data_IF_623122549176
#
_entry.id   IF_623122549176
#
_cell.length_a   1.000
_cell.length_b   1.000
_cell.length_c   1.000
_cell.angle_alpha   90.00
_cell.angle_beta   90.00
_cell.angle_gamma   90.00
#
_symmetry.space_group_name_H-M   'P 1'
#
loop_
_entity.id
_entity.type
_entity.pdbx_description
1 polymer ?
#
# COMPACT_ATOMS: atom_id res chain seq x y z
N UNK A 1 2.46 13.64 25.85
CA UNK A 1 3.59 14.13 24.64
C UNK A 1 4.68 13.21 24.36
N UNK A 2 5.29 13.57 25.38
CA UNK A 2 6.76 13.06 25.03
C UNK A 2 6.48 11.72 25.02
N UNK A 3 6.42 10.79 25.85
CA UNK A 3 6.35 9.34 25.66
C UNK A 3 5.79 8.76 23.94
N UNK A 4 4.87 9.97 23.54
CA UNK A 4 4.59 8.99 21.94
C UNK A 4 5.63 9.34 21.14
N UNK A 5 6.24 10.85 21.55
CA UNK A 5 7.37 11.38 20.70
C UNK A 5 8.39 10.53 20.50
N UNK A 6 8.83 9.94 21.62
CA UNK A 6 9.85 9.53 21.84
C UNK A 6 9.67 8.13 21.34
N UNK A 7 8.85 7.46 21.34
CA UNK A 7 8.32 5.98 20.75
C UNK A 7 8.46 5.95 19.06
N UNK A 8 7.49 7.58 18.97
CA UNK A 8 7.89 7.41 17.40
C UNK A 8 8.86 7.70 16.56
N UNK A 9 9.89 8.14 17.22
CA UNK A 9 11.29 8.84 16.80
C UNK A 9 12.18 6.82 17.26
N UNK A 10 11.54 6.11 18.21
CA UNK A 10 12.93 5.37 18.10
C UNK A 10 12.00 3.86 16.85
N UNK A 11 10.39 4.12 16.91
CA UNK A 11 10.32 3.36 15.97
C UNK A 11 10.92 3.93 14.24
N UNK A 12 10.94 4.74 14.24
CA UNK A 12 11.47 5.21 12.63
C UNK A 12 12.68 5.07 12.42
N UNK A 13 13.85 5.15 13.49
CA UNK A 13 15.00 4.59 13.47
C UNK A 13 15.39 3.33 13.36
N UNK A 14 14.23 2.02 13.90
CA UNK A 14 14.04 0.95 14.02
C UNK A 14 14.08 0.56 12.85
N UNK A 15 12.97 0.83 11.92
CA UNK A 15 12.56 0.79 11.12
C UNK A 15 13.72 0.98 9.45
N UNK A 16 14.00 1.68 9.73
CA UNK A 16 15.30 2.09 9.18
C UNK A 16 16.19 1.39 9.08
N UNK A 17 16.44 0.47 10.14
CA UNK A 17 17.69 -0.52 10.30
C UNK A 17 17.45 -1.85 9.77
N UNK A 18 15.83 -2.55 9.12
CA UNK A 18 15.84 -2.84 8.99
C UNK A 18 16.29 -3.68 7.63
N UNK A 19 17.08 -5.19 7.53
CA UNK A 19 17.45 -5.46 6.36
C UNK A 19 16.43 -6.14 5.80
N UNK A 20 15.42 -4.98 4.83
CA UNK A 20 14.10 -5.57 4.10
C UNK A 20 14.33 -6.34 2.88
N UNK A 21 15.71 -6.56 2.27
CA UNK A 21 15.69 -7.75 1.52
C UNK A 21 15.66 -9.20 2.02
N UNK A 22 16.27 -9.39 2.79
CA UNK A 22 16.34 -10.68 3.79
C UNK A 22 15.01 -10.53 4.36
N UNK A 23 14.17 -10.02 5.16
CA UNK A 23 13.22 -10.02 6.12
C UNK A 23 12.52 -10.55 4.56
N UNK A 24 12.13 -9.88 3.55
CA UNK A 24 11.00 -10.33 2.36
C UNK A 24 11.22 -11.45 2.16
N UNK A 25 12.39 -11.89 2.13
CA UNK A 25 12.59 -13.32 1.08
C UNK A 25 12.32 -14.50 1.85
N UNK A 26 12.47 -14.06 3.52
CA UNK A 26 12.55 -14.81 4.92
C UNK A 26 10.89 -14.95 4.71
N UNK A 27 9.93 -14.08 4.95
CA UNK A 27 8.07 -13.97 4.51
C UNK A 27 7.71 -14.65 3.70
N UNK A 28 8.34 -14.50 2.58
CA UNK A 28 7.91 -15.57 1.14
C UNK A 28 8.29 -16.48 1.75
N UNK A 29 9.20 -17.07 1.71
CA UNK A 29 9.77 -18.89 2.07
C UNK A 29 8.70 -18.63 3.25
N UNK A 30 8.60 -18.31 4.19
CA UNK A 30 7.66 -18.46 5.20
C UNK A 30 6.19 -18.80 5.07
N UNK A 31 5.73 -18.73 3.94
CA UNK A 31 4.12 -18.51 3.35
C UNK A 31 4.10 -19.64 2.82
N UNK A 32 4.55 -21.04 2.62
CA UNK A 32 4.02 -22.39 2.28
C UNK A 32 3.33 -23.05 2.11
N UNK A 33 2.55 -22.65 1.01
CA UNK A 33 1.21 -22.92 0.72
C UNK A 33 1.44 -23.47 -0.99
N UNK A 34 1.06 -24.62 -1.57
CA UNK A 34 1.52 -24.89 -2.63
C UNK A 34 0.33 -24.27 -4.11
N UNK A 35 -0.67 -23.11 -3.35
CA UNK A 35 -1.14 -21.86 -4.51
C UNK A 35 -1.43 -20.90 -3.32
N UNK A 36 -1.07 -20.07 -4.17
CA UNK A 36 -1.41 -18.39 -3.35
C UNK A 36 -2.82 -17.93 -3.78
N UNK A 37 -3.83 -17.46 -3.48
CA UNK A 37 -5.02 -16.28 -3.94
C UNK A 37 -4.44 -15.80 -4.88
N UNK A 38 -4.91 -14.74 -6.07
CA UNK A 38 -4.71 -14.02 -6.44
C UNK A 38 -4.07 -12.54 -5.95
N UNK A 39 -4.93 -12.24 -4.85
CA UNK A 39 -4.63 -11.06 -4.08
C UNK A 39 -3.44 -11.40 -3.62
N UNK A 40 -2.70 -12.12 -3.20
CA UNK A 40 -1.78 -12.74 -2.47
C UNK A 40 -0.23 -12.61 -3.00
N UNK A 41 -0.51 -13.09 -4.48
CA UNK A 41 0.32 -13.25 -5.79
C UNK A 41 0.86 -12.08 -5.85
N UNK A 42 -0.16 -11.38 -6.29
CA UNK A 42 0.07 -9.67 -6.12
C UNK A 42 0.87 -8.50 -5.41
N UNK A 43 0.12 -9.20 -3.83
CA UNK A 43 0.97 -8.14 -2.89
C UNK A 43 2.14 -8.52 -2.57
N UNK A 44 3.00 -10.15 -3.18
CA UNK A 44 4.68 -9.99 -3.00
C UNK A 44 4.81 -9.81 -4.26
N UNK A 45 4.51 -9.61 -5.72
CA UNK A 45 4.64 -9.42 -6.73
C UNK A 45 5.22 -7.47 -6.50
N UNK A 46 4.11 -6.88 -5.74
CA UNK A 46 4.03 -5.45 -6.02
C UNK A 46 5.22 -5.05 -4.88
N UNK A 47 5.37 -5.94 -3.79
CA UNK A 47 6.39 -5.73 -2.97
C UNK A 47 7.57 -5.87 -3.58
N UNK A 48 7.58 -6.99 -4.39
CA UNK A 48 9.57 -6.94 -5.25
C UNK A 48 9.19 -5.70 -6.15
N UNK A 49 8.37 -5.17 -6.79
CA UNK A 49 8.51 -3.95 -7.80
C UNK A 49 8.36 -3.32 -7.40
N UNK A 50 8.38 -2.51 -6.08
CA UNK A 50 8.43 -1.60 -5.03
C UNK A 50 10.26 -1.46 -4.58
N UNK A 51 10.78 -2.60 -4.33
CA UNK A 51 12.05 -2.74 -4.17
C UNK A 51 12.61 -2.45 -5.14
N UNK A 52 12.79 -3.07 -6.66
CA UNK A 52 13.22 -2.83 -7.81
C UNK A 52 13.17 -1.73 -8.41
N UNK A 53 12.05 -1.17 -8.37
CA UNK A 53 12.13 0.25 -9.11
C UNK A 53 11.99 1.44 -7.71
N UNK A 54 12.45 1.05 -6.63
CA UNK A 54 12.62 1.91 -6.12
C UNK A 54 11.75 2.84 -5.90
N UNK A 55 10.33 2.52 -5.54
CA UNK A 55 9.49 3.08 -5.35
C UNK A 55 9.26 4.17 -4.17
N UNK A 56 8.87 5.31 -4.43
CA UNK A 56 8.34 6.07 -3.08
C UNK A 56 7.39 5.83 -2.38
N UNK A 57 6.36 4.83 -2.95
CA UNK A 57 5.12 4.52 -2.22
C UNK A 57 4.48 3.10 -3.19
N UNK A 58 3.41 2.73 -2.57
CA UNK A 58 2.32 1.51 -2.80
C UNK A 58 1.55 1.99 -2.77
N UNK A 59 0.54 2.68 -3.56
CA UNK A 59 -1.10 2.50 -3.61
C UNK A 59 -1.62 1.85 -3.97
N UNK A 60 -2.76 1.36 -2.62
CA UNK A 60 -3.39 0.30 -2.46
C UNK A 60 -4.81 0.83 -2.60
N UNK A 61 -5.89 0.27 -3.79
CA UNK A 61 -7.49 0.44 -3.50
C UNK A 61 -7.87 -0.59 -2.75
N UNK A 62 -8.66 -0.80 -1.84
CA UNK A 62 -9.13 -1.59 -1.22
C UNK A 62 -10.29 -1.17 0.13
N UNK A 63 -11.15 -1.84 -0.29
CA UNK A 63 -12.51 -1.73 0.45
C UNK A 63 -12.41 -2.43 1.65
N UNK A 64 -12.25 -3.73 2.12
CA UNK A 64 -12.13 -4.29 3.39
C UNK A 64 -10.93 -4.60 3.96
N UNK A 65 -10.08 -3.79 3.34
CA UNK A 65 -8.58 -3.61 3.83
C UNK A 65 -7.28 -4.57 3.58
N UNK A 66 -8.27 -6.12 3.07
CA UNK A 66 -7.40 -7.09 2.68
C UNK A 66 -6.42 -6.75 2.10
N UNK A 67 -6.11 -6.62 0.81
CA UNK A 67 -5.08 -6.53 0.23
C UNK A 67 -3.99 -5.60 0.32
N UNK A 68 -4.34 -4.04 1.12
CA UNK A 68 -3.13 -3.35 1.79
C UNK A 68 -2.83 -4.34 3.43
N UNK A 69 -3.38 -5.16 3.93
CA UNK A 69 -3.01 -6.31 4.93
C UNK A 69 -2.30 -7.08 4.25
N UNK A 70 -2.60 -7.63 2.80
CA UNK A 70 -1.33 -8.63 2.67
C UNK A 70 -0.12 -7.95 2.10
N UNK A 71 0.27 -6.84 1.66
CA UNK A 71 0.98 -5.70 1.16
C UNK A 71 1.47 -5.44 2.61
N UNK A 72 1.30 -5.12 3.87
CA UNK A 72 1.73 -4.89 4.84
C UNK A 72 2.57 -6.35 5.10
N UNK A 73 2.00 -7.23 5.25
CA UNK A 73 2.70 -8.45 5.54
C UNK A 73 3.82 -8.50 5.13
N UNK A 74 4.41 -8.33 3.72
CA UNK A 74 5.63 -8.85 3.36
C UNK A 74 6.33 -7.48 3.27
N UNK A 75 5.84 -6.32 4.57
CA UNK A 75 6.99 -5.21 4.67
C UNK A 75 8.00 -4.66 3.88
N UNK A 76 7.32 -3.58 2.93
CA UNK A 76 7.87 -3.12 2.24
C UNK A 76 8.76 -2.18 2.76
N UNK A 77 9.77 -1.33 1.60
CA UNK A 77 10.14 0.12 2.25
C UNK A 77 9.67 1.31 2.47
N UNK A 78 8.94 1.17 1.58
CA UNK A 78 8.30 1.84 0.65
C UNK A 78 6.67 2.14 2.07
N UNK A 79 6.03 3.59 2.28
CA UNK A 79 4.63 3.65 3.08
C UNK A 79 3.63 3.04 2.05
N UNK A 80 2.28 2.58 2.83
CA UNK A 80 1.04 1.83 1.74
C UNK A 80 0.23 2.94 2.02
N UNK A 81 0.02 3.33 1.08
CA UNK A 81 -1.46 4.40 0.59
C UNK A 81 -2.42 3.42 0.96
N UNK A 82 -3.17 3.12 1.47
CA UNK A 82 -4.64 2.49 1.28
C UNK A 82 -5.85 3.76 1.48
N UNK A 83 -6.44 3.77 0.00
CA UNK A 83 -7.22 4.59 -0.36
C UNK A 83 -8.54 3.89 0.06
N UNK A 84 -9.67 4.15 1.05
CA UNK A 84 -10.47 3.21 1.33
C UNK A 84 -11.97 4.52 1.48
N UNK A 85 -13.20 4.23 0.84
CA UNK A 85 -14.23 5.04 0.73
C UNK A 85 -14.80 4.70 2.30
N UNK A 86 -14.37 3.29 2.78
CA UNK A 86 -14.60 2.90 4.73
C UNK A 86 -14.32 3.33 5.85
N UNK A 87 -14.33 4.49 5.81
CA UNK A 87 -14.07 4.74 7.64
C UNK A 87 -13.59 3.80 8.96
N UNK A 88 -13.67 2.74 8.57
CA UNK A 88 -14.09 1.42 9.57
C UNK A 88 -12.69 1.24 9.02
N UNK A 89 -12.63 0.80 8.23
CA UNK A 89 -11.39 -0.40 7.18
C UNK A 89 -9.93 0.84 7.51
N UNK A 90 -10.50 2.32 7.06
CA UNK A 90 -9.11 3.17 7.41
C UNK A 90 -8.53 3.27 9.22
N UNK A 91 -9.82 3.11 9.93
CA UNK A 91 -9.10 3.26 11.52
C UNK A 91 -8.42 1.64 11.55
N UNK A 92 -9.27 0.50 11.01
CA UNK A 92 -8.61 -0.51 11.26
C UNK A 92 -7.26 -1.24 10.52
N UNK A 93 -6.78 -0.21 9.30
CA UNK A 93 -5.46 -0.58 8.81
C UNK A 93 -4.04 -0.21 9.69
N UNK A 94 -4.29 0.81 10.71
CA UNK A 94 -3.52 1.40 11.54
C UNK A 94 -2.79 0.12 12.78
N UNK A 95 -3.65 -1.21 12.52
CA UNK A 95 -2.91 -2.20 13.11
C UNK A 95 -1.99 -2.55 12.06
N UNK A 96 -1.97 -2.13 11.11
CA UNK A 96 -0.70 -2.94 10.05
C UNK A 96 0.09 -2.12 9.64
N UNK A 97 1.67 -2.78 9.95
CA UNK A 97 2.73 -1.72 9.91
C UNK A 97 2.79 -0.98 8.32
N UNK A 98 3.13 0.11 8.33
CA UNK A 98 3.32 0.87 7.16
C UNK A 98 2.23 1.05 6.50
N UNK A 99 0.83 1.26 6.60
CA UNK A 99 -0.26 1.57 6.67
C UNK A 99 -0.28 2.91 6.72
N UNK A 100 -0.75 3.57 5.65
CA UNK A 100 -1.18 5.42 6.04
C UNK A 100 -3.09 5.33 5.32
N UNK A 101 -3.50 5.36 5.83
CA UNK A 101 -5.24 4.87 5.97
C UNK A 101 -5.63 6.48 4.98
N UNK A 102 -5.95 6.49 3.77
CA UNK A 102 -6.62 7.28 3.24
C UNK A 102 -8.09 7.76 2.86
N UNK A 103 -9.26 8.01 3.73
CA UNK A 103 -10.35 8.24 3.51
C UNK A 103 -10.96 8.83 1.87
N UNK A 104 -11.64 8.10 0.77
CA UNK A 104 -11.67 8.85 -0.07
C UNK A 104 -13.53 9.26 0.20
N UNK A 105 -13.84 10.42 0.04
CA UNK A 105 -15.22 11.22 0.43
C UNK A 105 -16.08 11.08 -0.99
N UNK A 106 -15.30 11.00 -2.23
CA UNK A 106 -15.93 11.41 -3.42
C UNK A 106 -17.01 10.08 -3.52
N UNK A 107 -18.70 10.35 -4.51
CA UNK A 107 -19.58 9.23 -4.35
C UNK A 107 -18.22 7.92 -5.72
N UNK A 108 -19.48 6.99 -5.78
CA UNK A 108 -18.76 5.96 -6.98
C UNK A 108 -19.02 6.58 -8.41
N UNK A 109 -17.75 6.33 -9.45
CA UNK A 109 -18.29 6.72 -10.63
C UNK A 109 -18.90 5.18 -11.18
N UNK A 110 -19.61 5.92 -12.11
CA UNK A 110 -20.75 4.84 -12.99
C UNK A 110 -19.06 4.13 -13.53
N UNK A 111 -17.96 4.60 -14.20
CA UNK A 111 -17.48 4.12 -14.97
C UNK A 111 -16.06 3.57 -13.79
N UNK A 112 -15.69 2.41 -14.35
CA UNK A 112 -14.94 1.67 -13.08
C UNK A 112 -13.59 2.40 -12.90
N UNK A 113 -13.24 2.45 -14.57
CA UNK A 113 -11.35 2.80 -14.27
C UNK A 113 -11.44 4.40 -14.25
N UNK A 114 -12.27 5.39 -14.70
CA UNK A 114 -12.32 6.78 -13.89
C UNK A 114 -12.57 6.66 -12.36
N UNK A 115 -13.80 5.94 -11.99
CA UNK A 115 -13.10 5.66 -10.34
C UNK A 115 -12.18 5.36 -9.89
N UNK A 116 -11.33 3.91 -10.47
CA UNK A 116 -10.24 3.63 -10.05
C UNK A 116 -9.28 4.82 -10.28
N UNK A 117 -8.99 5.64 -11.53
CA UNK A 117 -8.08 6.46 -11.62
C UNK A 117 -8.06 7.30 -10.59
N UNK A 118 -9.62 8.06 -10.47
CA UNK A 118 -9.94 9.37 -9.22
C UNK A 118 -9.01 8.60 -7.99
N UNK A 119 -9.58 7.61 -7.82
CA UNK A 119 -9.11 7.10 -6.05
C UNK A 119 -7.12 7.31 -6.23
N UNK A 120 -6.70 6.44 -7.11
CA UNK A 120 -5.03 6.85 -7.22
C UNK A 120 -4.94 7.72 -7.24
N UNK A 121 -4.85 8.84 -7.81
CA UNK A 121 -5.20 10.72 -7.88
C UNK A 121 -5.15 11.19 -6.75
N UNK A 122 -6.01 10.64 -6.03
CA UNK A 122 -6.23 11.18 -4.85
C UNK A 122 -5.22 10.95 -3.61
N UNK A 123 -4.43 9.54 -3.60
CA UNK A 123 -3.84 8.68 -2.68
C UNK A 123 -2.50 9.63 -3.20
N UNK A 124 -2.13 9.53 -4.58
CA UNK A 124 -0.71 10.50 -5.39
C UNK A 124 -1.12 11.57 -4.65
N UNK A 125 -1.89 12.35 -4.60
CA UNK A 125 -1.99 13.53 -3.86
C UNK A 125 -1.63 14.02 -2.69
N UNK A 126 -2.43 12.89 -2.52
CA UNK A 126 -2.20 13.25 -0.57
C UNK A 126 -0.54 13.07 -0.09
N UNK A 127 -0.10 11.88 -0.80
CA UNK A 127 1.36 11.21 -0.72
C UNK A 127 2.05 12.69 -1.24
N UNK A 128 1.86 13.75 -1.91
CA UNK A 128 2.74 14.64 -2.60
C UNK A 128 2.45 15.83 -1.18
N UNK A 129 0.88 16.35 -1.01
CA UNK A 129 1.05 17.15 -0.18
C UNK A 129 1.63 16.91 1.52
N UNK A 130 1.60 15.16 2.02
CA UNK A 130 2.13 14.83 2.84
C UNK A 130 3.82 14.92 2.72
N UNK A 131 4.48 15.26 1.74
CA UNK A 131 5.66 14.73 1.45
C UNK A 131 6.55 13.46 1.39
N UNK A 132 5.71 12.56 1.00
CA UNK A 132 6.22 11.31 0.73
C UNK A 132 6.55 10.87 -0.72
N UNK A 133 5.68 11.92 -1.62
CA UNK A 133 5.88 11.48 -3.00
C UNK A 133 6.40 12.85 -3.77
N UNK A 134 7.31 12.97 -4.90
CA UNK A 134 7.51 13.75 -5.49
C UNK A 134 7.63 13.93 -6.95
N UNK A 135 7.50 14.74 -7.47
CA UNK A 135 7.88 14.33 -9.09
C UNK A 135 8.84 13.89 -9.46
N UNK A 136 8.89 12.68 -10.64
CA UNK A 136 9.66 12.10 -11.08
C UNK A 136 9.60 10.29 -10.38
N UNK A 137 9.28 10.26 -8.97
CA UNK A 137 9.27 9.22 -8.24
C UNK A 137 8.18 8.26 -8.85
N UNK A 138 8.86 6.91 -8.68
CA UNK A 138 8.38 5.39 -8.70
C UNK A 138 6.94 5.00 -7.96
N UNK A 139 5.97 4.82 -8.26
CA UNK A 139 5.07 4.65 -7.57
C UNK A 139 4.17 3.49 -8.08
N UNK A 140 4.04 2.45 -7.37
CA UNK A 140 3.51 0.90 -7.58
C UNK A 140 1.66 1.35 -6.86
N UNK A 141 1.45 0.96 -7.89
CA UNK A 141 -0.29 1.05 -8.15
C UNK A 141 -0.80 -0.51 -7.97
N UNK A 142 -1.72 -0.47 -6.92
CA UNK A 142 -2.31 -2.12 -6.91
C UNK A 142 -4.15 -1.87 -6.87
N UNK A 143 -4.53 -2.56 -7.86
CA UNK A 143 -6.06 -2.34 -7.91
C UNK A 143 -6.50 -3.41 -8.19
N UNK A 144 -8.22 -3.90 -8.27
CA UNK A 144 -8.60 -4.81 -8.69
C UNK A 144 -9.37 -4.43 -9.98
N UNK A 145 -9.75 -5.60 -10.76
CA UNK A 145 -10.23 -5.46 -11.97
C UNK A 145 -11.58 -5.20 -12.47
N UNK A 146 -12.70 -5.59 -11.12
CA UNK A 146 -13.97 -4.94 -11.48
C UNK A 146 -13.93 -4.62 -9.61
N UNK A 147 -14.99 -4.00 -9.57
CA UNK A 147 -15.56 -3.45 -8.72
C UNK A 147 -16.32 -4.64 -7.50
N UNK A 148 -16.08 -4.29 -6.62
CA UNK A 148 -16.10 -5.27 -5.18
C UNK A 148 -15.13 -5.75 -4.83
N UNK A 149 -15.23 -6.71 -3.13
CA UNK A 149 -14.01 -6.62 -2.64
C UNK A 149 -13.50 -8.48 -2.95
N UNK A 150 -12.44 -8.38 -3.06
CA UNK A 150 -11.95 -9.65 -2.61
C UNK A 150 -11.08 -9.95 -4.64
N UNK A 151 -11.23 -8.95 -5.26
CA UNK A 151 -10.59 -9.18 -6.72
C UNK A 151 -9.59 -8.56 -7.24
N UNK A 152 -8.34 -8.09 -6.40
CA UNK A 152 -7.13 -7.49 -6.54
C UNK A 152 -6.41 -8.51 -7.07
N UNK A 153 -5.94 -7.84 -8.44
CA UNK A 153 -5.27 -8.89 -9.20
C UNK A 153 -4.39 -8.42 -10.16
N UNK A 154 -4.11 -6.96 -9.99
CA UNK A 154 -3.74 -5.64 -10.95
C UNK A 154 -2.80 -5.02 -10.59
N UNK A 155 -1.36 -4.86 -11.08
CA UNK A 155 -0.49 -3.96 -10.23
C UNK A 155 0.12 -3.09 -11.48
N UNK A 156 0.56 -1.95 -11.08
CA UNK A 156 1.54 -1.25 -12.35
C UNK A 156 2.37 -0.23 -11.35
N UNK A 157 3.42 -0.11 -12.45
CA UNK A 157 4.26 1.12 -12.19
C UNK A 157 4.03 1.98 -12.80
N UNK A 158 3.55 3.13 -12.30
CA UNK A 158 3.89 4.95 -12.73
C UNK A 158 5.25 5.48 -12.35
N UNK A 159 5.15 7.05 -12.91
CA UNK A 159 5.95 7.71 -12.82
C UNK A 159 5.09 9.08 -12.32
N UNK A 160 5.30 9.52 -11.06
CA UNK A 160 4.57 11.12 -10.68
C UNK A 160 4.97 11.87 -11.54
N UNK A 161 3.81 12.52 -12.37
CA UNK A 161 4.06 13.93 -12.64
C UNK A 161 3.86 15.04 -12.01
#
# INVERSE_FOLDING_TARGET
LECVLTMAKTCKEAEAALWHRNLFADLVRAAHTSTLDSPHAVAIAAVEAASKSLAAAIVVITTSGKSAHLISKYRPRCPILAVTRFPQTARQAHLYRGIIPLVYNEPAQPDWLKDVDARVQFGVQVGKKNGFLKTGDAVVIVTGWKQGSGFTNTMRIVYIE
#
